data_IF_185426814442
#
_entry.id   IF_185426814442
#
_cell.length_a   1.000
_cell.length_b   1.000
_cell.length_c   1.000
_cell.angle_alpha   90.00
_cell.angle_beta   90.00
_cell.angle_gamma   90.00
#
_symmetry.space_group_name_H-M   'P 1'
#
loop_
_entity.id
_entity.type
_entity.pdbx_description
1 polymer ?
#
# COMPACT_ATOMS: atom_id res chain seq x y z
N UNK A 1 44.56 7.59 70.13
CA UNK A 1 43.86 6.80 68.54
C UNK A 1 44.59 5.56 68.68
N UNK A 2 43.98 4.84 67.83
CA UNK A 2 44.58 3.37 67.40
C UNK A 2 45.45 3.37 66.42
N UNK A 3 46.71 3.40 66.18
CA UNK A 3 47.53 3.44 65.71
C UNK A 3 47.37 2.09 64.81
N UNK A 4 47.41 2.18 63.22
CA UNK A 4 47.27 0.59 62.75
C UNK A 4 48.64 0.87 61.63
N UNK A 5 49.90 -0.04 61.80
CA UNK A 5 50.69 -0.43 60.23
C UNK A 5 50.34 -1.42 59.23
N UNK A 6 50.31 -0.69 58.45
CA UNK A 6 49.85 -1.81 56.95
C UNK A 6 50.79 -1.07 56.34
N UNK A 7 50.30 -2.12 54.55
CA UNK A 7 51.18 -1.93 53.25
C UNK A 7 50.35 -1.18 52.74
N UNK A 8 50.71 -0.77 51.77
CA UNK A 8 49.98 -0.05 50.92
C UNK A 8 49.83 -1.20 49.64
N UNK A 9 48.26 -1.09 49.08
CA UNK A 9 48.32 -2.19 47.95
C UNK A 9 48.82 -1.98 46.72
N UNK A 10 49.38 -0.26 46.26
CA UNK A 10 49.73 0.46 45.13
C UNK A 10 51.46 0.19 45.34
N UNK A 11 51.90 0.63 46.60
CA UNK A 11 53.82 0.90 46.36
C UNK A 11 54.29 -0.10 47.38
N UNK A 12 53.38 -1.04 47.55
CA UNK A 12 54.10 -2.18 49.06
C UNK A 12 54.62 -1.55 50.10
N UNK A 13 54.76 -0.17 50.21
CA UNK A 13 55.37 0.88 51.80
C UNK A 13 54.65 0.84 52.47
N UNK A 14 54.86 0.42 53.63
CA UNK A 14 54.51 0.40 55.04
C UNK A 14 54.00 1.44 55.44
N UNK A 15 52.77 2.03 56.33
CA UNK A 15 52.43 3.15 56.33
C UNK A 15 51.57 2.98 57.31
N UNK A 16 51.69 4.09 58.77
CA UNK A 16 50.55 4.42 59.93
C UNK A 16 49.37 4.55 59.26
N UNK A 17 47.93 3.95 60.06
CA UNK A 17 46.75 4.36 59.54
C UNK A 17 45.90 4.72 60.58
N UNK A 18 44.96 5.57 60.49
CA UNK A 18 44.13 5.84 61.62
C UNK A 18 42.97 4.80 61.35
N UNK A 19 42.66 4.27 60.60
CA UNK A 19 41.52 2.81 60.61
C UNK A 19 41.79 1.88 59.96
N UNK A 20 41.31 0.86 60.42
CA UNK A 20 41.70 -0.60 60.41
C UNK A 20 41.79 -1.22 59.00
N UNK A 21 40.51 -0.07 58.32
CA UNK A 21 40.64 -0.41 56.65
C UNK A 21 41.72 0.23 55.66
N UNK A 22 42.19 1.01 56.20
CA UNK A 22 42.86 1.51 55.19
C UNK A 22 43.46 0.74 54.31
N UNK A 23 43.72 0.99 52.72
CA UNK A 23 44.48 0.34 52.09
C UNK A 23 45.60 1.40 51.57
N UNK A 24 45.75 2.21 51.44
CA UNK A 24 46.23 3.38 50.61
C UNK A 24 47.35 4.40 51.82
N UNK A 25 48.31 4.50 51.75
CA UNK A 25 49.76 5.34 51.76
C UNK A 25 49.70 7.25 51.84
N UNK A 26 48.78 7.24 50.37
CA UNK A 26 48.49 8.43 50.25
C UNK A 26 47.31 8.84 49.32
N UNK A 27 46.94 10.02 49.33
CA UNK A 27 45.93 10.85 48.08
C UNK A 27 46.19 10.19 46.24
N UNK A 28 47.39 10.12 46.28
CA UNK A 28 47.82 9.69 45.26
C UNK A 28 47.67 8.09 45.17
N UNK A 29 48.11 7.33 45.84
CA UNK A 29 47.94 5.78 45.91
C UNK A 29 46.38 5.48 45.75
N UNK A 30 45.30 6.48 46.26
CA UNK A 30 44.12 5.87 46.16
C UNK A 30 43.24 6.20 45.60
N UNK A 31 44.14 7.54 44.15
CA UNK A 31 43.28 7.31 42.85
C UNK A 31 43.98 5.93 42.29
N UNK A 32 44.99 6.28 42.14
CA UNK A 32 45.52 4.81 41.43
C UNK A 32 44.72 3.85 41.56
N UNK A 33 44.62 3.33 43.15
CA UNK A 33 43.74 1.96 43.40
C UNK A 33 42.36 1.94 43.13
N UNK A 34 41.54 3.35 42.62
CA UNK A 34 40.41 3.56 42.17
C UNK A 34 40.51 3.32 40.83
N UNK A 35 41.61 3.96 40.17
CA UNK A 35 41.30 3.52 38.51
C UNK A 35 41.70 2.19 37.89
N UNK A 36 42.43 1.49 38.67
CA UNK A 36 42.31 0.25 38.39
C UNK A 36 41.41 -0.85 38.71
N UNK A 37 40.64 -0.49 40.11
CA UNK A 37 39.28 -0.85 40.13
C UNK A 37 38.06 -0.39 39.21
N UNK A 38 38.07 0.73 39.00
CA UNK A 38 37.41 1.62 37.28
C UNK A 38 37.61 0.14 35.98
N UNK A 39 38.65 0.19 36.03
CA UNK A 39 39.21 -1.08 34.83
C UNK A 39 39.19 -1.69 34.70
N UNK A 40 39.50 -2.59 36.05
CA UNK A 40 39.06 -3.93 36.00
C UNK A 40 37.35 -4.43 35.91
N UNK A 41 37.10 -2.78 36.62
CA UNK A 41 35.35 -3.29 37.01
C UNK A 41 35.12 -2.92 35.15
N UNK A 42 35.38 -1.88 34.86
CA UNK A 42 35.16 -1.92 32.72
C UNK A 42 35.12 -3.45 32.16
N UNK A 43 36.69 -4.21 32.49
CA UNK A 43 37.10 -5.15 31.55
C UNK A 43 36.16 -7.01 31.91
N UNK A 44 35.69 -6.30 33.16
CA UNK A 44 34.99 -7.43 33.70
C UNK A 44 33.26 -7.44 33.44
N UNK A 45 32.96 -6.21 33.61
CA UNK A 45 31.67 -5.89 33.36
C UNK A 45 31.28 -5.85 31.88
N UNK A 46 30.14 -6.28 31.20
CA UNK A 46 29.53 -5.80 30.12
C UNK A 46 28.66 -4.64 29.97
N UNK A 47 29.05 -3.24 31.04
CA UNK A 47 28.36 -2.15 30.53
C UNK A 47 28.16 -1.14 29.06
N UNK A 48 29.47 -1.23 28.91
CA UNK A 48 29.21 -0.40 27.49
C UNK A 48 28.61 -1.36 26.63
N UNK A 49 28.45 -2.61 26.51
CA UNK A 49 27.40 -2.98 25.59
C UNK A 49 25.82 -3.17 26.24
N UNK A 50 25.52 -3.21 27.86
CA UNK A 50 24.38 -2.88 27.71
C UNK A 50 24.20 -1.53 27.35
N UNK A 51 24.85 -0.19 27.28
CA UNK A 51 24.68 0.60 27.03
C UNK A 51 23.89 0.75 25.54
N UNK A 52 25.03 0.13 25.13
CA UNK A 52 24.96 -0.06 23.51
C UNK A 52 23.04 -0.40 23.71
N UNK A 53 23.20 -1.55 23.73
CA UNK A 53 22.01 -1.94 23.38
C UNK A 53 20.66 -1.81 23.70
N UNK A 54 20.63 -0.51 25.25
CA UNK A 54 19.52 0.13 25.20
C UNK A 54 19.41 0.99 24.54
N UNK A 55 20.24 1.63 23.52
CA UNK A 55 20.18 2.75 22.90
C UNK A 55 19.65 1.86 21.36
N UNK A 56 20.08 0.65 21.35
CA UNK A 56 19.47 0.07 20.28
C UNK A 56 17.93 -0.22 20.04
N UNK A 57 17.68 -0.40 21.40
CA UNK A 57 16.13 -1.00 21.63
C UNK A 57 15.49 0.38 21.39
N UNK A 58 16.00 1.39 22.08
CA UNK A 58 15.08 2.58 22.20
C UNK A 58 14.91 3.23 20.55
N UNK A 59 15.67 3.20 20.05
CA UNK A 59 15.83 3.51 18.71
C UNK A 59 14.50 2.36 17.44
N UNK A 60 14.62 1.14 18.10
CA UNK A 60 14.15 0.35 17.76
C UNK A 60 12.64 0.48 17.50
N UNK A 61 12.43 0.89 19.19
CA UNK A 61 10.78 1.27 19.25
C UNK A 61 10.13 2.41 18.71
N UNK A 62 11.56 3.46 18.69
CA UNK A 62 11.02 4.91 17.86
C UNK A 62 11.01 4.39 16.35
N UNK A 63 11.51 3.59 15.94
CA UNK A 63 11.48 3.26 14.23
C UNK A 63 9.76 2.35 14.19
N UNK A 64 9.41 1.41 14.87
CA UNK A 64 8.49 1.01 15.15
C UNK A 64 7.31 1.29 15.49
N UNK A 65 7.08 2.65 16.16
CA UNK A 65 6.17 3.44 16.40
C UNK A 65 6.50 4.74 15.30
N UNK A 66 7.19 4.89 14.28
CA UNK A 66 6.99 5.38 13.25
C UNK A 66 6.27 4.70 11.90
N UNK A 67 6.62 3.80 12.35
CA UNK A 67 6.15 2.60 11.08
C UNK A 67 4.83 2.41 11.54
N UNK A 68 4.30 2.14 12.14
CA UNK A 68 2.71 2.10 12.93
C UNK A 68 2.20 3.64 12.72
N UNK A 69 2.29 4.61 13.18
CA UNK A 69 1.82 5.97 12.56
C UNK A 69 1.58 6.00 11.29
N UNK A 70 2.69 5.66 10.35
CA UNK A 70 2.81 6.04 8.68
C UNK A 70 1.31 5.45 8.25
N UNK A 71 1.80 3.49 9.21
CA UNK A 71 0.83 2.63 8.73
C UNK A 71 -0.83 3.49 8.06
N UNK A 72 -0.89 3.55 9.80
CA UNK A 72 -2.42 4.05 9.91
C UNK A 72 -2.96 5.51 8.89
N UNK A 73 -1.54 6.26 8.77
CA UNK A 73 -2.06 7.62 7.82
C UNK A 73 -2.14 7.16 6.28
N UNK A 74 -1.58 6.08 6.19
CA UNK A 74 -1.80 5.28 5.09
C UNK A 74 -3.31 4.64 4.57
N UNK A 75 -3.43 4.05 5.41
CA UNK A 75 -5.08 3.17 5.89
C UNK A 75 -5.76 4.31 5.59
N UNK A 76 -5.88 5.31 6.30
CA UNK A 76 -6.89 6.27 6.79
C UNK A 76 -7.13 7.55 5.16
N UNK A 77 -5.84 7.73 4.77
CA UNK A 77 -6.08 8.07 2.88
C UNK A 77 -6.63 7.25 2.32
N UNK A 78 -6.18 6.13 1.94
CA UNK A 78 -6.20 4.93 1.80
C UNK A 78 -8.17 4.81 1.38
N UNK A 79 -8.78 5.03 2.73
CA UNK A 79 -9.89 4.31 3.20
C UNK A 79 -10.95 5.70 2.53
N UNK A 80 -10.03 7.15 2.25
CA UNK A 80 -10.33 8.29 2.28
C UNK A 80 -10.65 8.40 0.60
N UNK A 81 -9.55 8.03 0.13
CA UNK A 81 -10.22 7.73 -1.20
C UNK A 81 -10.41 6.95 -1.92
N UNK A 82 -10.87 5.74 -1.48
CA UNK A 82 -11.95 4.86 -1.83
C UNK A 82 -13.09 4.96 -1.64
N UNK A 83 -13.26 6.10 -0.56
CA UNK A 83 -15.04 6.48 0.16
C UNK A 83 -15.38 7.69 -1.18
N UNK A 84 -14.38 8.36 -1.70
CA UNK A 84 -14.62 9.55 -2.26
C UNK A 84 -14.60 8.56 -4.12
N UNK A 85 -14.10 8.08 -4.48
CA UNK A 85 -13.96 6.85 -5.93
C UNK A 85 -15.29 6.63 -5.46
N UNK A 86 -15.81 5.48 -4.45
CA UNK A 86 -17.22 5.04 -4.58
C UNK A 86 -18.12 6.07 -4.56
N UNK A 87 -18.70 7.36 -4.00
CA UNK A 87 -19.47 8.34 -3.58
C UNK A 87 -19.02 8.92 -5.61
N UNK A 88 -17.89 8.86 -5.81
CA UNK A 88 -18.14 9.32 -7.55
C UNK A 88 -19.08 8.84 -8.45
N UNK A 89 -18.51 7.35 -8.57
CA UNK A 89 -19.20 6.52 -8.96
C UNK A 89 -20.68 6.42 -8.60
N UNK A 90 -20.97 6.38 -7.69
CA UNK A 90 -22.56 6.44 -7.34
C UNK A 90 -23.02 7.54 -8.09
N UNK A 91 -23.05 8.41 -7.75
CA UNK A 91 -23.21 9.74 -8.62
C UNK A 91 -23.25 9.60 -10.57
N UNK A 92 -21.99 9.20 -10.75
CA UNK A 92 -21.97 8.82 -12.25
C UNK A 92 -22.86 7.67 -12.59
N UNK A 93 -23.50 6.94 -11.97
CA UNK A 93 -24.40 5.66 -12.24
C UNK A 93 -25.59 6.36 -11.30
N UNK A 94 -25.85 7.15 -10.95
CA UNK A 94 -27.55 7.92 -10.94
C UNK A 94 -27.62 9.15 -11.75
N UNK A 95 -26.44 9.81 -12.57
CA UNK A 95 -26.41 10.46 -13.55
C UNK A 95 -26.79 9.15 -14.62
N UNK A 96 -26.23 8.51 -15.03
CA UNK A 96 -26.78 7.88 -15.76
C UNK A 96 -27.76 7.11 -16.18
N UNK A 97 -28.49 6.92 -14.73
CA UNK A 97 -29.76 6.10 -14.66
C UNK A 97 -31.00 7.78 -14.81
N UNK A 98 -30.51 8.85 -14.69
CA UNK A 98 -31.45 9.90 -15.46
C UNK A 98 -31.39 9.95 -16.67
N UNK A 99 -30.18 10.31 -17.26
CA UNK A 99 -30.23 9.97 -18.89
C UNK A 99 -30.81 8.95 -19.42
N UNK A 100 -30.64 7.67 -19.37
CA UNK A 100 -31.34 6.84 -19.57
C UNK A 100 -33.10 6.45 -19.21
N UNK A 101 -33.43 7.01 -18.56
CA UNK A 101 -34.79 7.35 -18.16
C UNK A 101 -35.43 8.58 -19.45
N UNK A 102 -34.47 9.58 -19.33
CA UNK A 102 -34.30 10.45 -20.22
C UNK A 102 -34.75 10.35 -22.03
N UNK A 103 -34.16 8.77 -22.48
CA UNK A 103 -34.17 8.54 -23.62
C UNK A 103 -32.78 8.07 -24.22
N UNK A 104 -31.49 8.74 -23.38
CA UNK A 104 -30.49 8.99 -23.67
C UNK A 104 -29.87 7.60 -24.29
N UNK A 105 -29.33 6.74 -25.52
CA UNK A 105 -29.08 5.54 -25.75
C UNK A 105 -27.91 5.40 -25.05
N UNK A 106 -26.45 5.63 -24.90
CA UNK A 106 -25.48 5.26 -24.43
C UNK A 106 -25.52 5.10 -22.36
N UNK A 107 -26.90 5.78 -22.14
CA UNK A 107 -26.82 6.15 -20.80
C UNK A 107 -27.80 4.88 -20.78
N UNK A 108 -28.67 4.04 -21.53
CA UNK A 108 -29.13 3.09 -21.40
C UNK A 108 -28.18 1.56 -21.70
N UNK A 109 -27.29 1.74 -22.52
CA UNK A 109 -25.91 0.78 -22.72
C UNK A 109 -25.49 0.63 -21.30
N UNK A 110 -24.92 2.10 -20.88
CA UNK A 110 -24.00 1.60 -19.40
C UNK A 110 -24.87 0.90 -18.58
N UNK A 111 -26.56 0.97 -18.03
CA UNK A 111 -27.38 0.50 -17.36
C UNK A 111 -27.75 -0.64 -17.79
N UNK A 112 -27.50 -1.46 -18.91
CA UNK A 112 -27.70 -2.60 -19.16
C UNK A 112 -26.68 -3.37 -18.88
N UNK A 113 -25.25 -2.35 -19.44
CA UNK A 113 -23.86 -3.37 -18.87
C UNK A 113 -23.72 -3.76 -17.44
N UNK A 114 -24.39 -2.67 -16.79
CA UNK A 114 -24.02 -2.73 -15.42
C UNK A 114 -25.22 -3.59 -14.10
N UNK A 115 -26.43 -3.69 -15.08
CA UNK A 115 -27.23 -4.82 -14.52
C UNK A 115 -27.04 -6.32 -15.71
N UNK A 116 -26.03 -6.24 -15.99
CA UNK A 116 -25.83 -7.59 -16.81
C UNK A 116 -26.37 -8.11 -17.88
N UNK A 117 -27.67 -6.90 -18.17
CA UNK A 117 -28.75 -7.35 -19.43
C UNK A 117 -27.85 -7.57 -20.48
N UNK A 118 -26.88 -8.41 -21.22
CA UNK A 118 -26.06 -8.64 -22.46
C UNK A 118 -27.38 -8.51 -23.44
N UNK A 119 -28.33 -9.06 -23.71
CA UNK A 119 -29.49 -8.84 -24.72
C UNK A 119 -29.73 -7.53 -25.19
N UNK A 120 -30.30 -7.00 -24.12
CA UNK A 120 -31.06 -5.56 -23.88
C UNK A 120 -29.41 -4.70 -24.34
N UNK A 121 -28.09 -4.62 -23.94
CA UNK A 121 -26.80 -4.18 -24.12
C UNK A 121 -26.59 -4.48 -25.53
N UNK A 122 -26.85 -5.21 -26.22
CA UNK A 122 -25.95 -5.47 -27.87
C UNK A 122 -27.44 -4.83 -28.51
N UNK A 123 -28.85 -5.31 -28.26
CA UNK A 123 -29.61 -4.66 -29.39
C UNK A 123 -29.61 -3.14 -29.22
N UNK A 124 -28.80 -2.23 -27.93
CA UNK A 124 -29.05 -1.00 -28.38
C UNK A 124 -27.45 -0.90 -28.64
N UNK A 125 -26.91 -1.23 -28.91
CA UNK A 125 -25.51 -1.33 -30.00
C UNK A 125 -26.14 -1.73 -30.81
N UNK A 126 -26.30 -2.81 -31.37
CA UNK A 126 -26.92 -2.14 -32.91
C UNK A 126 -27.45 -1.46 -33.22
N UNK A 127 -28.62 -1.15 -32.61
CA UNK A 127 -29.55 0.47 -33.05
C UNK A 127 -28.44 1.77 -33.04
N UNK A 128 -27.92 1.86 -32.05
CA UNK A 128 -26.36 3.16 -32.50
C UNK A 128 -25.84 2.77 -33.12
N UNK A 129 -25.40 1.60 -33.25
CA UNK A 129 -24.71 1.31 -34.97
C UNK A 129 -25.37 1.43 -35.93
N UNK A 130 -26.27 1.36 -36.41
CA UNK A 130 -27.20 1.46 -37.51
C UNK A 130 -27.70 2.62 -37.60
N UNK A 131 -28.32 3.89 -36.58
CA UNK A 131 -28.29 5.14 -36.65
C UNK A 131 -27.06 5.49 -36.73
N UNK A 132 -26.21 5.82 -36.71
CA UNK A 132 -24.56 6.43 -36.66
C UNK A 132 -24.62 6.09 -38.32
N UNK A 133 -24.34 4.92 -38.49
CA UNK A 133 -24.52 4.65 -40.48
C UNK A 133 -24.76 5.15 -41.12
N UNK A 134 -26.71 5.14 -40.77
CA UNK A 134 -27.93 6.24 -41.68
C UNK A 134 -27.13 7.43 -41.74
N UNK A 135 -26.68 8.09 -40.81
CA UNK A 135 -25.95 9.53 -40.83
C UNK A 135 -24.71 9.35 -41.53
N UNK A 136 -23.89 8.42 -41.28
CA UNK A 136 -22.73 8.05 -42.23
C UNK A 136 -22.98 7.86 -43.73
N UNK A 137 -22.08 8.54 -44.63
CA UNK A 137 -21.75 8.14 -46.23
C UNK A 137 -21.35 7.11 -46.37
N UNK A 138 -21.29 6.29 -45.86
CA UNK A 138 -20.15 4.81 -45.84
C UNK A 138 -20.85 3.92 -45.21
N UNK A 139 -21.02 2.51 -46.31
CA UNK A 139 -20.82 1.88 -45.10
C UNK A 139 -20.08 0.93 -44.24
N UNK A 140 -20.00 0.14 -43.07
CA UNK A 140 -19.28 -0.35 -42.33
C UNK A 140 -19.49 -1.75 -42.41
N UNK A 141 -18.62 -2.55 -42.55
CA UNK A 141 -18.45 -4.34 -42.16
C UNK A 141 -18.35 -3.73 -40.99
N UNK A 142 -19.24 -4.31 -40.08
CA UNK A 142 -19.14 -4.59 -38.27
C UNK A 142 -19.17 -6.11 -38.05
N UNK A 143 -17.98 -6.59 -37.54
CA UNK A 143 -18.63 -8.07 -37.19
C UNK A 143 -18.05 -8.53 -35.86
N UNK A 144 -18.98 -9.10 -34.94
CA UNK A 144 -18.43 -9.20 -33.96
C UNK A 144 -18.37 -10.86 -33.61
N UNK A 145 -17.39 -11.30 -32.94
CA UNK A 145 -17.14 -12.52 -33.36
C UNK A 145 -17.32 -13.52 -33.65
N UNK A 146 -17.38 -13.46 -34.93
CA UNK A 146 -18.08 -13.70 -36.09
C UNK A 146 -19.18 -13.35 -36.92
N UNK A 147 -20.18 -12.92 -35.92
CA UNK A 147 -21.29 -12.63 -36.17
C UNK A 147 -21.63 -10.91 -36.86
N UNK A 148 -22.47 -10.85 -37.99
CA UNK A 148 -22.58 -9.67 -38.69
C UNK A 148 -23.81 -9.15 -37.90
N UNK A 149 -23.50 -7.56 -37.69
CA UNK A 149 -24.39 -6.71 -37.12
C UNK A 149 -25.83 -6.11 -37.87
N UNK A 150 -25.83 -6.92 -38.94
CA UNK A 150 -27.14 -6.98 -40.10
C UNK A 150 -27.91 -8.02 -39.78
N UNK A 151 -27.28 -8.85 -38.87
CA UNK A 151 -28.06 -10.34 -39.08
C UNK A 151 -29.57 -10.12 -38.04
N UNK A 152 -30.73 -10.46 -38.17
CA UNK A 152 -31.41 -9.83 -37.57
C UNK A 152 -31.40 -10.82 -36.19
N UNK A 153 -31.03 -11.74 -35.55
CA UNK A 153 -31.13 -12.29 -34.32
C UNK A 153 -29.66 -12.10 -34.19
N UNK A 154 -28.57 -11.15 -34.55
CA UNK A 154 -27.23 -10.88 -33.54
C UNK A 154 -27.15 -10.70 -32.39
N UNK A 155 -28.02 -9.97 -31.57
CA UNK A 155 -28.05 -9.89 -30.51
C UNK A 155 -28.32 -11.13 -29.77
N UNK A 156 -29.06 -12.53 -29.90
CA UNK A 156 -29.12 -13.54 -29.60
C UNK A 156 -27.92 -14.36 -29.48
N UNK A 157 -27.39 -14.35 -30.94
CA UNK A 157 -25.97 -14.89 -31.28
C UNK A 157 -24.86 -14.56 -30.47
N UNK A 158 -24.66 -13.35 -30.57
CA UNK A 158 -24.10 -12.94 -29.57
C UNK A 158 -23.25 -12.99 -28.29
N UNK A 159 -25.02 -12.68 -27.44
CA UNK A 159 -24.85 -13.38 -25.93
C UNK A 159 -24.72 -15.10 -25.79
N UNK A 160 -25.35 -15.34 -27.02
CA UNK A 160 -25.24 -17.45 -26.79
C UNK A 160 -23.30 -17.39 -26.92
N UNK A 161 -22.73 -16.37 -27.95
CA UNK A 161 -21.56 -17.00 -27.78
C UNK A 161 -20.93 -16.34 -26.63
N UNK A 162 -21.03 -15.61 -25.72
CA UNK A 162 -20.24 -15.04 -24.61
C UNK A 162 -21.15 -15.83 -23.53
N UNK A 163 -22.20 -16.53 -23.32
CA UNK A 163 -22.57 -17.38 -22.52
C UNK A 163 -21.60 -19.07 -22.93
N UNK A 164 -21.23 -19.11 -24.09
CA UNK A 164 -21.09 -20.30 -24.20
C UNK A 164 -19.59 -20.15 -23.62
N UNK A 165 -18.51 -19.01 -23.83
CA UNK A 165 -16.91 -19.00 -24.29
C UNK A 165 -16.30 -18.28 -22.99
N UNK A 166 -17.53 -17.33 -22.04
CA UNK A 166 -17.23 -17.02 -20.98
C UNK A 166 -16.19 -15.51 -21.54
N UNK A 167 -16.18 -15.35 -22.29
CA UNK A 167 -15.23 -14.08 -23.17
C UNK A 167 -16.31 -13.26 -23.73
N UNK A 168 -15.75 -12.28 -24.14
CA UNK A 168 -16.57 -11.37 -24.92
C UNK A 168 -15.74 -11.69 -26.04
N UNK A 169 -16.44 -10.96 -27.29
CA UNK A 169 -15.94 -11.37 -28.76
C UNK A 169 -15.39 -10.57 -29.08
N UNK A 170 -14.15 -10.73 -29.97
CA UNK A 170 -13.26 -9.69 -30.91
C UNK A 170 -14.36 -9.10 -31.82
N UNK A 171 -14.12 -7.78 -31.70
CA UNK A 171 -15.09 -6.94 -32.69
C UNK A 171 -13.84 -6.29 -34.08
N UNK A 172 -14.32 -6.50 -35.08
CA UNK A 172 -13.79 -6.60 -36.56
C UNK A 172 -14.82 -5.04 -36.85
N UNK A 173 -13.89 -4.12 -37.45
CA UNK A 173 -14.53 -2.78 -38.16
C UNK A 173 -13.88 -2.66 -39.54
N UNK A 174 -14.35 -2.81 -40.59
CA UNK A 174 -13.56 -2.23 -41.96
C UNK A 174 -14.42 -1.75 -42.69
N UNK A 175 -14.21 -0.62 -42.45
CA UNK A 175 -15.14 0.51 -43.80
C UNK A 175 -15.09 -0.27 -45.28
N UNK A 176 -16.30 -0.48 -45.78
CA UNK A 176 -16.20 -1.03 -46.58
C UNK A 176 -17.23 0.23 -47.55
N UNK A 177 -17.21 1.12 -48.63
CA UNK A 177 -17.62 1.41 -49.16
C UNK A 177 -18.73 2.87 -49.31
N UNK A 178 -18.73 3.51 -50.43
CA UNK A 178 -19.50 4.96 -50.70
C UNK A 178 -20.30 4.68 -50.60
N UNK A 179 -21.57 5.21 -49.72
CA UNK A 179 -22.74 4.88 -50.32
C UNK A 179 -22.88 5.82 -51.79
N UNK A 180 -23.58 5.06 -52.70
CA UNK A 180 -24.55 5.77 -54.12
C UNK A 180 -25.61 5.85 -53.92
N UNK A 181 -25.59 7.71 -53.23
CA UNK A 181 -26.82 8.49 -53.45
C UNK A 181 -27.41 9.15 -55.06
#
# INVERSE_FOLDING_TARGET
>A
MASYERQCVICNKPFTATAARAKYCSVKCRAIGADKARKEWEANSNYKEKQRQKMRDRRSEEIAELKRIREEEWETREAKENKEYEARKKRERAEMKRKAKAGDREAKMYIAEEEGDLLEYWRLFKEDFLENENKSKYKVLYIVGGIDIYEDDFEYLVVEQIEKSGNYPSIIRKTEQKKNV
#
